data_IF_528374613172
#
_entry.id   IF_528374613172
#
_cell.length_a   1.000
_cell.length_b   1.000
_cell.length_c   1.000
_cell.angle_alpha   90.00
_cell.angle_beta   90.00
_cell.angle_gamma   90.00
#
_symmetry.space_group_name_H-M   'P 1'
#
loop_
_entity.id
_entity.type
_entity.pdbx_description
1 polymer ?
#
# COMPACT_ATOMS: atom_id res chain seq x y z
N UNK A 1 -10.65 -4.81 -6.49
CA UNK A 1 -11.41 -4.13 -5.01
C UNK A 1 -10.92 -2.83 -4.76
N UNK A 2 -11.44 -2.11 -4.36
CA UNK A 2 -10.92 -0.59 -3.78
C UNK A 2 -10.99 -0.13 -2.45
N UNK A 3 -10.19 0.67 -1.96
CA UNK A 3 -9.97 0.86 -0.13
C UNK A 3 -10.08 2.37 -0.80
N UNK A 4 -9.28 3.14 0.57
CA UNK A 4 -8.80 4.29 1.17
C UNK A 4 -8.74 4.25 2.54
N UNK A 5 -7.00 4.96 2.77
CA UNK A 5 -7.04 5.71 3.69
C UNK A 5 -7.13 6.97 4.45
N UNK A 6 -7.49 6.84 5.93
CA UNK A 6 -7.84 8.45 5.82
C UNK A 6 -7.90 8.37 7.78
N UNK A 7 -7.46 9.89 7.86
CA UNK A 7 -6.91 9.95 9.15
C UNK A 7 -8.46 10.84 9.78
N UNK A 8 -8.75 10.61 11.36
CA UNK A 8 -9.95 11.82 11.73
C UNK A 8 -9.25 12.60 12.24
N UNK A 9 -9.89 13.69 12.03
CA UNK A 9 -9.38 15.10 12.65
C UNK A 9 -10.64 15.63 13.27
N UNK A 10 -10.66 16.24 14.60
CA UNK A 10 -12.02 16.78 14.65
C UNK A 10 -13.40 16.37 14.67
N UNK A 11 -13.45 14.73 14.69
CA UNK A 11 -14.33 14.00 14.33
C UNK A 11 -15.09 13.62 13.09
N UNK A 12 -13.46 14.40 11.56
CA UNK A 12 -13.92 14.65 10.33
C UNK A 12 -13.11 13.02 10.03
N UNK A 13 -13.56 12.55 8.78
CA UNK A 13 -12.76 11.50 8.34
C UNK A 13 -12.18 12.54 6.84
N UNK A 14 -11.05 12.82 7.15
CA UNK A 14 -9.76 12.99 5.78
C UNK A 14 -9.47 12.20 5.30
N UNK A 15 -9.64 11.56 3.51
CA UNK A 15 -9.03 10.83 3.61
C UNK A 15 -7.58 11.13 2.86
N UNK A 16 -6.41 10.42 2.89
CA UNK A 16 -5.53 10.69 2.38
C UNK A 16 -4.80 10.21 1.05
N UNK A 17 -5.45 8.95 0.89
CA UNK A 17 -4.89 8.18 -0.21
C UNK A 17 -6.53 7.07 -0.55
N UNK A 18 -6.32 7.27 -1.82
CA UNK A 18 -7.16 5.66 -2.37
C UNK A 18 -6.09 4.49 -3.04
N UNK A 19 -6.53 3.28 -2.76
CA UNK A 19 -5.84 1.94 -3.21
C UNK A 19 -6.89 1.42 -3.87
N UNK A 20 -6.70 1.09 -5.00
CA UNK A 20 -6.78 -0.22 -6.27
C UNK A 20 -6.28 -1.04 -6.61
N UNK A 21 -6.36 -2.61 -6.01
CA UNK A 21 -6.25 -3.55 -6.81
C UNK A 21 -7.07 -3.80 -8.10
N UNK A 22 -6.33 -4.18 -8.73
CA UNK A 22 -6.56 -4.49 -10.67
C UNK A 22 -6.41 -6.15 -10.06
N UNK A 23 -7.02 -6.92 -11.24
CA UNK A 23 -6.43 -7.85 -11.82
C UNK A 23 -7.12 -8.17 -13.32
N UNK A 24 -5.95 -8.80 -14.01
CA UNK A 24 -5.97 -9.13 -15.43
C UNK A 24 -5.33 -10.50 -15.91
N UNK A 25 -5.42 -10.02 -17.19
CA UNK A 25 -4.82 -11.59 -17.72
C UNK A 25 -2.72 -11.43 -17.71
N UNK A 26 -2.48 -10.39 -16.96
CA UNK A 26 -0.97 -9.84 -16.49
C UNK A 26 -0.95 -10.11 -15.60
N UNK A 27 -1.57 -10.42 -14.00
CA UNK A 27 -1.62 -10.50 -12.76
C UNK A 27 -2.55 -9.34 -12.28
N UNK A 28 -1.66 -9.20 -11.32
CA UNK A 28 -2.19 -8.23 -9.95
C UNK A 28 -1.75 -6.67 -9.58
N UNK A 29 -2.10 -6.37 -9.99
CA UNK A 29 -1.98 -4.44 -9.78
C UNK A 29 -2.39 -3.53 -8.60
N UNK A 30 -1.33 -3.68 -7.84
CA UNK A 30 -1.97 -1.92 -6.96
C UNK A 30 -1.57 -0.52 -7.35
N UNK A 31 -2.28 0.01 -7.14
CA UNK A 31 -2.52 1.25 -7.84
C UNK A 31 -2.83 2.03 -6.27
N UNK A 32 -1.86 3.03 -6.28
CA UNK A 32 -2.08 3.65 -4.96
C UNK A 32 -2.34 5.24 -5.94
N UNK A 33 -3.31 6.38 -5.38
CA UNK A 33 -3.57 7.65 -5.30
C UNK A 33 -3.52 8.44 -4.08
N UNK A 34 -2.92 8.70 -3.89
CA UNK A 34 -2.29 9.97 -3.17
C UNK A 34 -2.85 11.24 -2.82
N UNK A 35 -4.08 12.21 -2.49
CA UNK A 35 -4.45 13.18 -2.54
C UNK A 35 -3.44 14.76 -2.06
N UNK A 36 -3.65 15.55 -3.02
CA UNK A 36 -2.51 16.27 -2.99
C UNK A 36 -0.95 16.32 -3.22
N UNK A 37 -0.62 15.04 -3.92
CA UNK A 37 0.35 14.98 -4.17
C UNK A 37 0.09 13.98 -5.23
N UNK A 38 1.67 14.14 -6.47
CA UNK A 38 2.23 13.40 -7.84
C UNK A 38 1.21 14.29 -8.64
N UNK A 39 0.72 15.37 -8.73
CA UNK A 39 -0.72 15.86 -9.59
C UNK A 39 -2.16 15.12 -9.50
N UNK A 40 -2.13 14.03 -8.44
CA UNK A 40 -3.28 12.90 -8.90
C UNK A 40 -3.13 11.82 -9.87
N UNK A 41 -1.89 11.45 -10.11
CA UNK A 41 -1.76 10.53 -10.83
C UNK A 41 -1.46 9.20 -9.97
N UNK A 42 -2.29 8.21 -10.92
CA UNK A 42 -2.41 6.77 -10.31
C UNK A 42 -1.12 6.04 -10.21
N UNK A 43 -0.30 5.63 -9.40
CA UNK A 43 1.33 5.28 -9.28
C UNK A 43 1.22 4.11 -9.27
N UNK A 44 0.77 2.89 -10.32
CA UNK A 44 1.00 1.39 -10.18
C UNK A 44 1.87 0.70 -10.00
N UNK A 45 1.67 -0.18 -9.08
CA UNK A 45 2.67 -0.92 -8.95
C UNK A 45 2.36 -2.73 -8.70
N UNK A 46 3.43 -3.40 -9.65
CA UNK A 46 3.10 -4.97 -10.02
C UNK A 46 3.43 -6.30 -9.23
N UNK A 47 2.64 -6.50 -8.50
CA UNK A 47 2.59 -7.89 -8.11
C UNK A 47 3.37 -8.88 -8.15
N UNK A 48 4.76 -9.49 -7.83
CA UNK A 48 5.79 -10.58 -7.63
C UNK A 48 5.37 -11.07 -6.68
N UNK A 49 5.50 -12.54 -6.61
CA UNK A 49 5.27 -13.52 -6.04
C UNK A 49 6.68 -13.60 -5.83
N UNK A 50 6.77 -13.32 -3.88
CA UNK A 50 7.94 -13.91 -3.16
C UNK A 50 7.90 -14.87 -1.99
N UNK A 51 8.92 -15.55 -1.60
CA UNK A 51 8.58 -16.01 0.04
C UNK A 51 8.31 -14.88 0.86
N UNK A 52 8.22 -13.88 0.88
CA UNK A 52 8.57 -12.65 2.13
C UNK A 52 6.93 -12.44 2.33
N UNK A 53 5.97 -12.56 1.34
CA UNK A 53 4.90 -12.07 1.91
C UNK A 53 4.13 -11.35 0.43
N UNK A 54 3.00 -10.90 0.41
CA UNK A 54 2.70 -10.13 -1.12
C UNK A 54 3.57 -8.60 -1.39
N UNK A 55 4.50 -8.86 -2.43
CA UNK A 55 5.28 -8.08 -2.89
C UNK A 55 5.01 -7.09 -4.27
N UNK A 56 4.72 -6.02 -4.35
CA UNK A 56 4.26 -4.47 -4.97
C UNK A 56 5.29 -4.17 -5.69
N UNK A 57 5.66 -3.61 -6.86
CA UNK A 57 7.57 -3.08 -7.32
C UNK A 57 6.57 -2.41 -8.51
N UNK A 58 7.49 -1.14 -8.51
CA UNK A 58 7.84 -0.42 -9.73
C UNK A 58 8.88 0.18 -9.76
N UNK A 59 10.30 -0.42 -10.41
CA UNK A 59 11.60 0.21 -9.96
C UNK A 59 11.54 1.39 -10.93
N UNK A 60 11.19 1.95 -11.68
CA UNK A 60 11.01 2.96 -11.99
C UNK A 60 10.82 4.31 -11.94
N UNK A 61 10.10 4.21 -10.33
CA UNK A 61 9.41 5.23 -9.20
C UNK A 61 10.67 5.53 -8.51
N UNK A 62 10.52 6.93 -8.34
CA UNK A 62 12.05 7.55 -7.51
C UNK A 62 11.64 6.82 -5.94
N UNK A 63 10.51 7.42 -5.45
CA UNK A 63 10.60 6.71 -4.10
C UNK A 63 9.22 6.70 -3.89
N UNK A 64 8.14 5.40 -3.26
CA UNK A 64 8.46 4.19 -3.09
C UNK A 64 9.10 2.91 -4.69
N UNK A 65 9.74 2.23 -4.28
CA UNK A 65 9.73 1.38 -5.35
C UNK A 65 9.34 -0.12 -5.18
N UNK A 66 9.21 -0.62 -3.87
CA UNK A 66 8.77 -1.79 -3.80
C UNK A 66 8.19 -1.63 -2.35
N UNK A 67 6.38 -1.82 -2.16
CA UNK A 67 6.37 -2.56 -1.40
C UNK A 67 5.84 -3.94 -0.44
N UNK A 68 6.10 -4.58 0.40
CA UNK A 68 6.08 -5.44 0.97
C UNK A 68 4.98 -5.61 2.17
N UNK A 69 3.89 -6.64 2.13
CA UNK A 69 3.14 -6.87 2.85
C UNK A 69 3.15 -8.30 3.67
N UNK A 70 3.73 -8.41 4.87
CA UNK A 70 4.13 -9.31 5.60
C UNK A 70 3.18 -9.95 6.29
N UNK A 71 2.60 -10.83 6.46
CA UNK A 71 1.30 -11.24 7.75
C UNK A 71 2.07 -11.87 8.79
N UNK A 72 2.20 -11.35 9.96
CA UNK A 72 2.65 -11.15 11.30
C UNK A 72 1.82 -12.49 11.97
N UNK A 73 0.19 -11.82 12.11
CA UNK A 73 -0.56 -12.46 12.76
C UNK A 73 -2.09 -12.11 12.31
N UNK A 74 -3.05 -12.78 12.28
CA UNK A 74 -4.21 -12.56 12.62
C UNK A 74 -4.98 -11.39 12.45
N UNK A 75 -4.54 -10.70 13.19
CA UNK A 75 -4.49 -8.95 13.51
C UNK A 75 -3.61 -7.77 13.36
N UNK A 76 -1.74 -8.36 12.83
CA UNK A 76 -0.92 -7.71 12.47
C UNK A 76 -0.33 -8.01 10.65
N UNK A 77 -0.12 -7.20 10.12
CA UNK A 77 0.43 -6.94 9.12
C UNK A 77 1.74 -6.37 8.94
N UNK A 78 2.71 -6.76 8.87
CA UNK A 78 4.34 -5.37 8.20
C UNK A 78 3.96 -5.00 6.80
N UNK A 79 4.48 -3.46 7.15
CA UNK A 79 4.71 -2.75 5.37
C UNK A 79 5.47 -2.50 5.69
N UNK A 80 6.65 -3.17 4.54
CA UNK A 80 8.02 -2.50 4.40
C UNK A 80 7.90 -1.54 2.63
N UNK A 81 8.45 -0.76 3.09
CA UNK A 81 8.27 0.22 1.89
C UNK A 81 9.43 0.44 1.78
N UNK A 82 10.40 0.13 0.14
CA UNK A 82 11.79 0.68 -0.12
C UNK A 82 12.04 1.19 -1.47
N UNK A 83 12.80 1.92 -1.62
CA UNK A 83 14.11 2.15 -2.82
C UNK A 83 14.66 0.89 -3.19
N UNK A 84 14.55 -0.45 -2.64
CA UNK A 84 14.84 -1.76 -3.60
C UNK A 84 16.79 -1.46 -3.37
N UNK A 85 17.34 -0.51 -2.43
CA UNK A 85 18.05 -0.49 -2.33
C UNK A 85 18.68 -0.28 -0.64
N UNK A 86 18.76 0.76 -0.33
CA UNK A 86 19.66 0.61 1.37
C UNK A 86 17.99 1.70 2.33
N UNK A 87 17.38 2.56 1.53
CA UNK A 87 16.17 3.24 1.98
C UNK A 87 15.02 2.65 2.27
N UNK A 88 15.03 2.23 3.43
CA UNK A 88 13.51 1.38 4.29
C UNK A 88 12.64 2.24 5.13
N UNK A 89 11.27 1.98 4.90
CA UNK A 89 10.72 2.36 6.29
C UNK A 89 9.61 1.13 6.56
N UNK A 90 9.48 1.01 7.86
CA UNK A 90 8.62 0.00 7.84
C UNK A 90 7.25 0.31 8.90
N UNK A 91 6.24 -0.31 8.71
CA UNK A 91 5.16 0.10 9.54
C UNK A 91 4.39 -1.20 10.11
N UNK A 92 3.57 -0.77 11.04
CA UNK A 92 2.57 -2.20 11.45
C UNK A 92 0.95 -1.78 11.36
N UNK A 93 0.37 -2.45 10.77
CA UNK A 93 -0.56 -2.36 10.87
C UNK A 93 -1.91 -3.27 11.28
N UNK A 94 -2.45 -2.85 12.19
CA UNK A 94 -3.26 -3.37 13.22
C UNK A 94 -4.60 -3.46 12.56
N UNK A 95 -5.09 -4.43 12.27
CA UNK A 95 -6.87 -4.89 11.90
C UNK A 95 -7.09 -4.39 13.24
N UNK A 96 -8.21 -2.86 13.11
CA UNK A 96 -9.48 -2.46 14.00
C UNK A 96 -10.54 -3.46 13.83
N UNK A 97 -11.10 -3.64 15.04
CA UNK A 97 -11.87 -4.19 15.55
C UNK A 97 -13.44 -3.32 15.39
N UNK A 98 -14.17 -3.35 14.56
CA UNK A 98 -15.52 -2.61 14.90
C UNK A 98 -16.26 -3.21 15.80
N UNK A 99 -16.32 -3.04 16.79
CA UNK A 99 -17.57 -3.65 17.93
C UNK A 99 -18.96 -3.10 17.00
N UNK A 100 -19.93 -3.65 16.74
CA UNK A 100 -21.60 -3.57 15.93
C UNK A 100 -22.13 -2.84 16.95
#
# INVERSE_FOLDING_TARGET
>A
MKGFSYQMKHGQIIVSEYLELTQDKKGITFIASVLNQNKGKDIPFNFVEKKEGYTFENPNHDYPKQIVYTNISKNEVQVTVSDMKQKTSTYRIYKQHLNP
#
